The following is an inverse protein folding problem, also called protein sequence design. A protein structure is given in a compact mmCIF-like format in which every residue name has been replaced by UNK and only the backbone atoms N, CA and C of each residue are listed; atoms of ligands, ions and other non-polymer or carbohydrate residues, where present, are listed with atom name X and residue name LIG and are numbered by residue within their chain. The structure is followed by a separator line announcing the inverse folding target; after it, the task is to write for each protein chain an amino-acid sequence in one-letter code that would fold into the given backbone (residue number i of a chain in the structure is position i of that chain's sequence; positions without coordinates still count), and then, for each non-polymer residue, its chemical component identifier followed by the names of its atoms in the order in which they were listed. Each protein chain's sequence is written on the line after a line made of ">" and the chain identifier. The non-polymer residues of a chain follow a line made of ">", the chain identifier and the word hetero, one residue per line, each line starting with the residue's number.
data_IF_297179604719
#
_entry.id   IF_297179604719
#
_cell.length_a   1.000
_cell.length_b   1.000
_cell.length_c   1.000
_cell.angle_alpha   90.00
_cell.angle_beta   90.00
_cell.angle_gamma   90.00
#
_symmetry.space_group_name_H-M   'P 1'
#
loop_
_entity.id
_entity.type
_entity.pdbx_description
1 polymer ?
#
# COMPACT_ATOMS: atom_id res chain seq x y z
N UNK A 1 -52.52 23.77 30.39
CA UNK A 1 -53.01 22.31 29.82
C UNK A 1 -52.10 22.85 28.34
N UNK A 2 -51.06 22.13 28.54
CA UNK A 2 -50.87 20.62 27.76
C UNK A 2 -50.27 20.28 26.26
N UNK A 3 -49.16 20.09 25.93
CA UNK A 3 -48.43 19.09 25.47
C UNK A 3 -49.04 19.22 23.96
N UNK A 4 -48.14 18.99 22.79
CA UNK A 4 -46.96 17.79 22.28
C UNK A 4 -46.85 17.91 21.13
N UNK A 5 -45.69 17.88 20.60
CA UNK A 5 -44.89 17.00 19.97
C UNK A 5 -44.54 16.75 18.54
N UNK A 6 -43.57 16.71 17.84
CA UNK A 6 -43.21 16.05 16.32
C UNK A 6 -42.19 17.05 15.36
N UNK A 7 -40.90 16.73 15.81
CA UNK A 7 -39.92 16.54 14.73
C UNK A 7 -40.16 15.76 13.24
N UNK A 8 -38.69 16.45 12.78
CA UNK A 8 -38.53 16.12 10.98
C UNK A 8 -38.45 17.69 10.74
N UNK A 9 -37.26 18.16 9.86
CA UNK A 9 -36.57 17.49 8.61
C UNK A 9 -35.46 18.55 9.49
N UNK A 10 -34.43 17.75 9.69
CA UNK A 10 -33.25 18.15 9.73
C UNK A 10 -32.30 17.18 8.57
N UNK A 11 -32.05 17.59 7.73
CA UNK A 11 -31.21 17.61 6.60
C UNK A 11 -30.39 18.56 6.03
N UNK A 12 -29.71 19.33 7.16
CA UNK A 12 -28.56 20.26 6.74
C UNK A 12 -27.38 19.30 6.13
N UNK A 13 -26.90 19.95 4.65
CA UNK A 13 -26.14 19.17 4.18
C UNK A 13 -24.67 19.72 4.98
N UNK A 14 -24.60 18.27 5.54
CA UNK A 14 -23.16 18.55 5.79
C UNK A 14 -21.91 18.07 5.05
N UNK A 15 -21.38 18.87 4.27
CA UNK A 15 -20.64 19.09 3.31
C UNK A 15 -19.63 18.67 4.19
N UNK A 16 -19.14 17.57 4.37
CA UNK A 16 -17.73 17.69 5.68
C UNK A 16 -16.90 17.90 5.02
N UNK A 17 -16.56 18.99 4.77
CA UNK A 17 -15.35 19.67 4.13
C UNK A 17 -13.79 19.00 4.75
N UNK A 18 -13.16 17.92 3.90
CA UNK A 18 -11.88 17.10 4.62
C UNK A 18 -10.97 18.32 4.32
N UNK A 19 -10.74 19.03 5.29
CA UNK A 19 -9.67 19.68 5.96
C UNK A 19 -8.86 18.51 5.58
N UNK A 20 -7.85 19.42 4.13
CA UNK A 20 -6.67 18.70 3.87
C UNK A 20 -5.41 18.69 4.90
N UNK A 21 -4.96 17.72 5.94
CA UNK A 21 -3.73 17.97 6.88
C UNK A 21 -2.42 17.44 6.10
N UNK A 22 -2.05 18.33 6.06
CA UNK A 22 -0.58 18.38 5.19
C UNK A 22 0.52 17.24 5.22
N UNK A 23 -0.24 15.92 6.06
CA UNK A 23 0.75 14.75 5.92
C UNK A 23 0.07 13.95 5.24
N UNK A 24 0.75 13.51 3.97
CA UNK A 24 0.29 12.43 3.01
C UNK A 24 -0.53 11.03 4.35
N UNK A 25 -1.44 11.06 4.34
CA UNK A 25 -2.23 9.74 4.61
C UNK A 25 -1.46 8.68 4.23
N UNK A 26 -0.65 7.84 4.99
CA UNK A 26 -0.34 6.31 5.01
C UNK A 26 -2.01 5.47 4.29
N UNK A 27 -1.99 4.96 3.33
CA UNK A 27 -3.11 4.16 3.00
C UNK A 27 -2.46 3.01 3.12
N UNK A 28 -2.68 1.81 3.94
CA UNK A 28 -2.54 0.72 3.87
C UNK A 28 -3.44 -0.66 3.35
N UNK A 29 -3.10 -1.09 2.58
CA UNK A 29 -4.04 -2.41 1.94
C UNK A 29 -3.55 -3.43 2.11
N UNK A 30 -4.64 -4.63 2.46
CA UNK A 30 -4.31 -5.57 2.91
C UNK A 30 -4.69 -6.77 1.94
N UNK A 31 -4.41 -7.16 0.91
CA UNK A 31 -5.02 -8.35 0.20
C UNK A 31 -5.07 -9.52 0.25
N UNK A 32 -6.00 -10.72 -0.05
CA UNK A 32 -6.17 -11.83 0.33
C UNK A 32 -5.85 -12.87 -0.80
N UNK A 33 -6.32 -12.77 -2.07
CA UNK A 33 -5.74 -13.43 -3.11
C UNK A 33 -6.11 -12.75 -4.37
N UNK A 34 -5.28 -11.53 -4.12
CA UNK A 34 -5.01 -10.50 -5.60
C UNK A 34 -3.85 -11.13 -6.25
N UNK A 35 -3.71 -11.47 -7.63
CA UNK A 35 -2.22 -11.58 -8.28
C UNK A 35 -2.01 -10.26 -8.55
N UNK A 36 -0.37 -10.53 -8.18
CA UNK A 36 0.21 -8.98 -8.03
C UNK A 36 0.36 -9.03 -9.87
N UNK A 37 0.57 -7.60 -9.72
CA UNK A 37 0.61 -7.43 -11.41
C UNK A 37 2.14 -7.28 -11.75
N UNK A 38 2.22 -8.04 -13.36
CA UNK A 38 3.89 -7.59 -13.61
C UNK A 38 4.81 -8.58 -12.54
N UNK A 39 4.57 -9.90 -12.59
CA UNK A 39 5.77 -10.46 -11.65
C UNK A 39 6.93 -10.58 -12.51
N UNK A 40 6.84 -10.52 -14.38
CA UNK A 40 7.54 -11.09 -15.16
C UNK A 40 8.46 -9.84 -14.99
N UNK A 41 7.91 -8.65 -15.50
CA UNK A 41 8.89 -7.52 -15.29
C UNK A 41 9.27 -6.89 -14.56
N UNK A 42 8.68 -7.72 -12.90
CA UNK A 42 9.64 -7.08 -11.89
C UNK A 42 11.19 -8.29 -11.57
N UNK A 43 11.18 -9.40 -12.64
CA UNK A 43 11.81 -10.36 -12.24
C UNK A 43 11.93 -10.72 -11.01
N UNK A 44 10.67 -11.20 -10.46
CA UNK A 44 10.51 -11.83 -9.09
C UNK A 44 10.93 -13.39 -9.08
N UNK A 45 12.05 -13.88 -8.08
CA UNK A 45 12.25 -15.44 -8.09
C UNK A 45 10.86 -16.64 -7.56
N UNK A 46 10.73 -17.01 -8.59
CA UNK A 46 9.28 -18.32 -8.06
C UNK A 46 9.76 -18.76 -7.04
N UNK A 47 8.66 -18.95 -6.24
CA UNK A 47 8.66 -19.60 -4.76
C UNK A 47 9.98 -18.75 -3.77
N UNK A 48 9.61 -17.45 -3.44
CA UNK A 48 10.41 -16.58 -3.02
C UNK A 48 9.11 -15.35 -2.39
N UNK A 49 9.39 -14.89 -1.48
CA UNK A 49 8.55 -13.49 -1.29
C UNK A 49 9.47 -12.74 -1.98
N UNK A 50 8.64 -11.26 -2.21
CA UNK A 50 9.36 -10.21 -2.76
C UNK A 50 8.63 -8.99 -1.57
N UNK A 51 9.86 -7.92 -1.49
CA UNK A 51 9.22 -6.59 -1.32
C UNK A 51 9.37 -5.98 -2.65
N UNK A 52 8.61 -5.03 -3.50
CA UNK A 52 8.87 -4.08 -4.51
C UNK A 52 8.55 -3.26 -3.89
N UNK A 53 9.75 -1.59 -3.48
CA UNK A 53 9.59 -0.63 -3.44
C UNK A 53 9.77 0.00 -5.06
N UNK A 54 8.25 0.77 -4.63
CA UNK A 54 8.15 1.88 -5.71
C UNK A 54 8.91 3.06 -5.08
N UNK A 55 9.81 3.68 -6.24
CA UNK A 55 10.17 5.50 -6.37
C UNK A 55 11.03 5.67 -7.51
N UNK A 56 10.42 6.91 -8.10
CA UNK A 56 11.21 7.34 -9.34
C UNK A 56 13.23 7.71 -8.93
N UNK A 57 12.80 8.17 -7.59
CA UNK A 57 14.04 8.51 -6.91
C UNK A 57 14.92 7.47 -6.43
N UNK A 58 16.05 7.50 -5.70
CA UNK A 58 16.60 6.85 -4.85
C UNK A 58 16.04 7.12 -3.67
N UNK A 59 15.92 5.77 -2.54
CA UNK A 59 15.60 6.02 -1.39
C UNK A 59 16.08 4.51 -0.60
N UNK A 60 16.36 4.74 0.36
CA UNK A 60 16.74 3.81 1.85
C UNK A 60 15.51 2.92 1.36
N UNK A 61 15.97 1.30 1.12
CA UNK A 61 15.66 -0.09 1.09
C UNK A 61 15.79 -0.57 2.33
N UNK A 62 14.43 -1.17 2.51
CA UNK A 62 14.38 -1.95 4.34
C UNK A 62 15.00 -3.15 3.93
N UNK A 63 15.56 -3.49 5.18
CA UNK A 63 16.91 -4.41 5.29
C UNK A 63 15.54 -5.79 5.35
N UNK A 64 15.47 -6.58 5.12
CA UNK A 64 14.64 -8.10 5.47
C UNK A 64 15.29 -9.00 4.63
N UNK A 65 15.17 -10.35 5.33
CA UNK A 65 15.49 -11.72 5.31
C UNK A 65 14.80 -12.47 4.94
N UNK A 66 15.24 -13.38 3.56
CA UNK A 66 14.43 -14.71 3.26
C UNK A 66 13.42 -13.84 2.43
N UNK A 67 13.22 -12.33 1.62
CA UNK A 67 12.64 -11.92 0.71
C UNK A 67 13.50 -11.47 -0.63
N UNK A 68 13.46 -11.49 -1.71
CA UNK A 68 13.28 -10.78 -2.54
C UNK A 68 13.59 -9.19 -2.32
N UNK A 69 14.54 -8.21 -2.26
CA UNK A 69 14.29 -6.60 -2.38
C UNK A 69 14.43 -6.15 -3.83
N UNK A 70 13.16 -5.30 -4.40
CA UNK A 70 13.16 -4.92 -6.16
C UNK A 70 12.98 -3.48 -5.73
N UNK A 71 13.34 -2.54 -6.63
CA UNK A 71 12.90 -0.96 -6.59
C UNK A 71 12.65 -0.99 -7.99
N UNK A 72 11.57 -0.42 -8.19
CA UNK A 72 10.88 -0.24 -9.08
C UNK A 72 10.16 1.47 -9.41
N UNK A 73 10.87 1.65 -10.47
CA UNK A 73 11.15 3.19 -11.03
C UNK A 73 10.00 2.57 -12.54
N UNK A 74 9.44 2.17 -13.18
CA UNK A 74 8.28 1.62 -13.93
C UNK A 74 7.02 2.76 -13.82
N UNK A 75 6.77 3.47 -14.46
CA UNK A 75 5.47 4.50 -13.69
C UNK A 75 3.98 3.51 -14.42
N UNK A 76 4.35 2.22 -15.44
CA UNK A 76 3.17 1.82 -16.01
C UNK A 76 2.74 0.68 -14.65
N UNK A 77 3.64 -0.16 -14.17
CA UNK A 77 3.62 -0.79 -13.64
C UNK A 77 3.03 0.15 -11.58
N UNK A 78 3.99 1.36 -11.69
CA UNK A 78 3.21 1.93 -10.69
C UNK A 78 1.91 2.14 -10.22
N UNK A 79 0.60 2.46 -11.94
CA UNK A 79 -0.27 2.34 -12.48
C UNK A 79 -0.50 0.95 -11.91
N UNK A 80 -0.77 0.18 -12.03
CA UNK A 80 -0.93 -1.11 -11.68
C UNK A 80 -1.43 -1.27 -10.28
N UNK A 81 -0.10 -0.93 -10.07
CA UNK A 81 -0.31 -0.77 -8.24
C UNK A 81 -0.75 -0.20 -7.53
N UNK A 82 -1.44 1.65 -8.29
CA UNK A 82 -1.97 2.38 -7.87
C UNK A 82 -1.09 3.14 -7.00
N UNK A 83 -0.01 3.19 -6.92
CA UNK A 83 1.12 4.03 -6.33
C UNK A 83 1.81 5.18 -7.21
N UNK A 84 1.39 5.43 -8.43
CA UNK A 84 1.68 6.45 -9.23
C UNK A 84 0.73 7.60 -8.19
N UNK A 85 1.04 8.72 -8.20
CA UNK A 85 0.70 10.23 -8.22
C UNK A 85 -0.38 10.66 -8.95
N UNK A 86 -1.54 11.19 -8.52
CA UNK A 86 -2.17 12.30 -9.79
C UNK A 86 -1.73 12.89 -10.46
N UNK A 87 -0.38 13.51 -10.13
CA UNK A 87 0.89 14.40 -10.74
C UNK A 87 1.65 13.46 -11.49
N UNK A 88 1.42 12.05 -11.83
CA UNK A 88 2.06 11.24 -12.88
C UNK A 88 3.41 10.93 -12.18
N UNK A 89 3.71 11.22 -10.84
CA UNK A 89 5.01 10.75 -10.31
C UNK A 89 4.79 8.95 -9.43
N UNK A 90 5.66 8.41 -9.46
CA UNK A 90 5.93 7.59 -8.78
C UNK A 90 6.20 7.70 -7.19
N UNK A 91 4.92 7.60 -6.97
CA UNK A 91 4.74 7.72 -5.32
C UNK A 91 5.45 6.82 -4.50
N UNK A 92 5.99 6.92 -3.45
CA UNK A 92 7.04 6.58 -2.61
C UNK A 92 6.14 5.23 -2.03
N UNK A 93 6.17 3.99 -1.90
CA UNK A 93 5.22 3.18 -1.36
C UNK A 93 6.02 1.67 -1.67
N UNK A 94 5.29 0.65 -1.28
CA UNK A 94 5.74 -0.89 -1.66
C UNK A 94 4.88 -1.80 -1.07
N UNK A 95 5.14 -2.81 -2.11
CA UNK A 95 3.90 -3.77 -2.19
C UNK A 95 5.16 -5.33 -1.55
N UNK A 96 4.06 -6.13 -0.76
CA UNK A 96 4.45 -7.35 -0.35
C UNK A 96 3.68 -8.49 -1.33
N UNK A 97 4.74 -9.45 -2.04
CA UNK A 97 4.15 -10.66 -2.56
C UNK A 97 4.55 -11.84 -1.60
N UNK A 98 3.72 -12.77 -1.67
CA UNK A 98 4.02 -13.81 -1.28
C UNK A 98 4.96 -14.69 -2.54
N UNK A 99 4.91 -16.24 -1.94
CA UNK A 99 6.01 -17.14 -2.57
C UNK A 99 4.85 -17.79 -3.85
N UNK A 100 3.55 -17.30 -3.74
CA UNK A 100 2.85 -17.81 -4.74
C UNK A 100 2.05 -16.84 -5.78
N UNK A 101 3.33 -15.20 -5.72
CA UNK A 101 3.15 -14.41 -6.56
C UNK A 101 1.88 -13.60 -6.29
N UNK A 102 0.99 -14.04 -5.13
CA UNK A 102 0.00 -12.93 -4.87
C UNK A 102 0.06 -11.59 -3.95
N UNK A 103 -0.13 -10.49 -4.38
CA UNK A 103 -0.16 -9.29 -3.37
C UNK A 103 -1.26 -9.71 -2.37
N UNK A 104 0.11 -9.06 -1.20
CA UNK A 104 -0.53 -9.26 0.01
C UNK A 104 -0.54 -7.88 0.79
N UNK A 105 0.03 -7.39 0.49
CA UNK A 105 -0.05 -5.53 1.27
C UNK A 105 0.36 -4.90 0.36
N UNK A 106 -0.07 -3.45 0.58
CA UNK A 106 0.41 -2.39 -0.42
C UNK A 106 0.07 -1.05 0.29
N UNK A 107 1.57 -0.12 0.41
CA UNK A 107 1.49 1.00 1.03
C UNK A 107 2.03 1.98 0.02
N UNK A 108 0.92 3.15 0.73
CA UNK A 108 1.61 4.61 0.28
C UNK A 108 2.27 5.28 1.43
N UNK A 109 3.47 4.44 1.94
CA UNK A 109 4.39 4.66 2.47
C UNK A 109 5.97 5.33 1.99
N UNK A 110 6.02 6.31 2.91
CA UNK A 110 7.51 7.65 2.30
C UNK A 110 8.77 7.22 2.21
N UNK A 111 8.52 6.23 3.38
CA UNK A 111 10.15 5.61 3.86
C UNK A 111 10.00 4.25 3.93
N UNK A 112 10.13 3.34 3.39
CA UNK A 112 9.96 1.95 3.66
C UNK A 112 11.00 1.10 4.40
N UNK A 113 12.19 2.34 3.99
CA UNK A 113 13.64 1.57 4.81
C UNK A 113 13.63 1.74 6.29
N UNK A 114 12.66 2.98 6.84
CA UNK A 114 12.19 2.99 8.07
C UNK A 114 11.56 2.06 9.05
N UNK A 115 10.52 0.93 8.25
CA UNK A 115 9.99 0.23 7.96
C UNK A 115 10.84 -1.77 8.42
N UNK A 116 11.60 -1.57 8.44
CA UNK A 116 12.38 -2.80 8.10
C UNK A 116 11.40 -3.87 8.66
N UNK A 117 11.83 -3.75 10.16
CA UNK A 117 11.06 -4.63 11.16
C UNK A 117 9.80 -5.04 11.13
N UNK A 118 8.47 -4.04 10.97
CA UNK A 118 7.33 -3.91 9.75
C UNK A 118 7.22 -5.02 9.27
N UNK A 119 7.95 -4.47 7.90
CA UNK A 119 8.12 -5.54 6.99
C UNK A 119 8.57 -6.83 7.26
N UNK A 120 9.69 -6.90 7.64
CA UNK A 120 9.84 -8.42 8.18
C UNK A 120 9.03 -9.09 9.07
N UNK A 121 8.12 -8.67 10.06
CA UNK A 121 6.68 -9.25 11.10
C UNK A 121 5.68 -9.58 9.57
N UNK A 122 5.52 -8.42 8.40
CA UNK A 122 4.51 -9.27 7.20
C UNK A 122 5.22 -10.23 6.63
N UNK A 123 6.93 -10.78 6.03
CA UNK A 123 7.29 -11.41 5.49
C UNK A 123 7.08 -12.89 6.43
N UNK A 124 7.71 -12.85 7.40
CA UNK A 124 7.70 -13.91 8.60
C UNK A 124 6.08 -14.17 8.61
N UNK A 125 4.99 -13.57 8.66
CA UNK A 125 2.99 -13.92 8.48
C UNK A 125 3.34 -14.59 7.11
N UNK A 126 3.68 -14.42 6.35
CA UNK A 126 3.18 -14.99 4.59
C UNK A 126 3.90 -16.88 5.09
N UNK A 127 5.28 -16.60 5.63
CA UNK A 127 5.92 -18.00 5.94
C UNK A 127 5.28 -19.08 6.96
N UNK A 128 4.74 -18.54 8.06
CA UNK A 128 4.04 -19.71 8.55
C UNK A 128 2.63 -20.13 8.40
N UNK A 129 1.70 -19.25 6.83
CA UNK A 129 0.65 -19.52 6.54
C UNK A 129 0.93 -20.68 5.34
N UNK A 130 2.03 -20.84 5.02
CA UNK A 130 2.12 -22.19 4.11
C UNK A 130 2.18 -23.52 4.02
#
# INVERSE_FOLDING_TARGET
>A
MTQETGAMDQLAAEVTSVTATTGRRRLDMLFLHEPAPGLEQLALRPGHPAVVVFSANPCDLPQVIGAQLVRCADLNLALEYALATSTGQIGPGYAVIDTAGQLRYLTHDPAPGEHSAQIQMIIDALHDAG
#
